data_IF_229202192756
#
_entry.id   IF_229202192756
#
_cell.length_a   1.000
_cell.length_b   1.000
_cell.length_c   1.000
_cell.angle_alpha   90.00
_cell.angle_beta   90.00
_cell.angle_gamma   90.00
#
_symmetry.space_group_name_H-M   'P 1'
#
loop_
_entity.id
_entity.type
_entity.pdbx_description
1 polymer ?
#
# COMPACT_ATOMS: atom_id res chain seq x y z
N UNK A 1 -13.06 30.59 -12.47
CA UNK A 1 -12.71 31.05 -14.05
C UNK A 1 -13.68 31.02 -15.10
N UNK A 2 -14.70 31.92 -15.66
CA UNK A 2 -15.76 31.68 -16.53
C UNK A 2 -14.97 31.44 -18.35
N UNK A 3 -14.18 31.56 -18.18
CA UNK A 3 -13.15 31.82 -19.69
C UNK A 3 -11.97 30.27 -19.76
N UNK A 4 -11.91 30.07 -20.78
CA UNK A 4 -10.63 28.91 -21.42
C UNK A 4 -9.25 29.16 -20.80
N UNK A 5 -9.17 31.02 -20.89
CA UNK A 5 -7.93 30.81 -20.53
C UNK A 5 -8.44 32.80 -19.33
N UNK A 6 -7.51 33.02 -18.38
CA UNK A 6 -7.36 33.90 -17.96
C UNK A 6 -5.73 34.07 -17.61
N UNK A 7 -5.38 35.58 -16.64
CA UNK A 7 -3.92 36.04 -15.99
C UNK A 7 -4.75 36.85 -14.63
N UNK A 8 -3.94 36.53 -13.52
CA UNK A 8 -4.15 37.11 -12.28
C UNK A 8 -2.56 37.76 -12.51
N UNK A 9 -2.44 39.09 -11.76
CA UNK A 9 -1.49 39.88 -11.43
C UNK A 9 -1.22 39.86 -9.79
N UNK A 10 0.17 39.05 -9.69
CA UNK A 10 0.64 38.58 -8.00
C UNK A 10 1.34 40.07 -7.48
N UNK A 11 1.39 41.24 -8.09
CA UNK A 11 1.62 42.37 -7.64
C UNK A 11 3.67 42.44 -7.42
N UNK A 12 4.28 42.01 -6.06
CA UNK A 12 4.74 41.88 -6.06
C UNK A 12 5.94 40.46 -6.81
N UNK A 13 7.16 40.23 -6.51
CA UNK A 13 7.70 39.07 -7.37
C UNK A 13 7.62 37.72 -6.55
N UNK A 14 7.10 36.97 -6.18
CA UNK A 14 6.63 35.86 -5.39
C UNK A 14 8.01 35.00 -6.17
N UNK A 15 8.53 33.86 -5.10
CA UNK A 15 9.65 33.26 -5.76
C UNK A 15 8.90 31.81 -5.55
N UNK A 16 7.56 31.37 -5.89
CA UNK A 16 6.83 30.58 -5.77
C UNK A 16 5.10 30.74 -5.37
N UNK A 17 4.65 29.80 -6.45
CA UNK A 17 3.17 30.15 -6.15
C UNK A 17 2.24 28.72 -6.31
N UNK A 18 1.48 28.52 -4.88
CA UNK A 18 0.94 27.19 -4.47
C UNK A 18 -0.45 27.50 -4.87
N UNK A 19 -1.05 26.88 -6.45
CA UNK A 19 -2.62 26.69 -6.65
C UNK A 19 -3.48 25.75 -6.27
N UNK A 20 -4.57 25.54 -6.11
CA UNK A 20 -5.69 24.77 -5.08
C UNK A 20 -4.74 24.67 -3.88
N UNK A 21 -4.96 25.47 -2.58
CA UNK A 21 -4.48 25.79 -1.38
C UNK A 21 -5.68 24.55 -0.68
N UNK A 22 -5.05 23.91 0.16
CA UNK A 22 -5.54 22.49 0.63
C UNK A 22 -6.22 21.72 0.05
N UNK A 23 -6.44 21.60 -1.41
CA UNK A 23 -6.74 20.92 -2.17
C UNK A 23 -8.30 20.65 -2.05
N UNK A 24 -9.02 22.02 -2.04
CA UNK A 24 -10.22 22.38 -1.54
C UNK A 24 -11.00 22.39 -2.74
N UNK A 25 -10.24 22.66 -3.99
CA UNK A 25 -10.85 22.48 -5.42
C UNK A 25 -10.72 21.26 -6.21
N UNK A 26 -11.93 20.88 -6.69
CA UNK A 26 -11.44 19.42 -7.47
C UNK A 26 -11.19 19.93 -9.25
N UNK A 27 -10.02 20.19 -8.99
CA UNK A 27 -9.20 20.15 -10.25
C UNK A 27 -7.67 20.31 -10.13
N UNK A 28 -6.63 19.81 -10.82
CA UNK A 28 -5.30 19.24 -10.94
C UNK A 28 -4.66 20.61 -11.33
N UNK A 29 -3.48 20.72 -10.66
CA UNK A 29 -2.40 21.94 -11.12
C UNK A 29 -1.48 21.88 -11.98
N UNK A 30 -0.66 22.36 -12.69
CA UNK A 30 0.33 22.01 -13.63
C UNK A 30 0.77 23.53 -13.53
N UNK A 31 2.04 23.14 -13.20
CA UNK A 31 3.37 24.27 -13.45
C UNK A 31 4.22 24.28 -14.16
N UNK A 32 4.43 25.12 -15.73
CA UNK A 32 4.75 25.00 -16.39
C UNK A 32 6.06 25.45 -16.23
N UNK A 33 6.91 25.18 -17.46
CA UNK A 33 8.77 26.31 -17.38
C UNK A 33 9.48 24.98 -16.09
N UNK A 34 10.03 26.15 -15.23
CA UNK A 34 10.70 25.76 -13.79
C UNK A 34 10.38 25.54 -12.71
N UNK A 35 8.33 25.66 -13.04
CA UNK A 35 7.23 25.79 -11.70
C UNK A 35 7.51 24.71 -11.34
N UNK A 36 7.58 23.27 -11.49
CA UNK A 36 7.72 22.16 -10.62
C UNK A 36 8.88 21.76 -10.12
N UNK A 37 10.33 22.61 -10.66
CA UNK A 37 12.01 22.84 -9.99
C UNK A 37 11.57 23.50 -8.82
N UNK A 38 10.94 24.35 -9.03
CA UNK A 38 10.66 25.55 -7.92
C UNK A 38 10.29 24.44 -6.70
N UNK A 39 9.00 23.91 -7.16
CA UNK A 39 8.33 23.12 -5.75
C UNK A 39 9.19 22.23 -5.65
N UNK A 40 10.37 21.65 -6.13
CA UNK A 40 10.99 20.70 -5.40
C UNK A 40 11.38 21.08 -4.87
N UNK A 41 12.38 22.09 -4.93
CA UNK A 41 13.81 22.91 -4.40
C UNK A 41 13.04 23.84 -3.17
N UNK A 42 11.62 24.42 -2.83
CA UNK A 42 11.02 24.44 -1.74
C UNK A 42 10.57 23.50 -0.89
N UNK A 43 10.04 22.00 -1.36
CA UNK A 43 9.80 20.64 -0.61
C UNK A 43 11.39 20.32 0.13
N UNK A 44 12.32 20.44 -0.71
CA UNK A 44 13.64 20.18 0.22
C UNK A 44 13.97 21.54 0.83
N UNK A 45 14.12 22.50 0.92
CA UNK A 45 14.30 23.61 1.56
C UNK A 45 13.70 23.62 2.62
N UNK A 46 12.64 23.90 2.62
CA UNK A 46 11.20 24.52 3.40
C UNK A 46 10.19 23.27 3.44
N UNK A 47 10.01 22.13 3.31
CA UNK A 47 8.70 22.13 3.14
C UNK A 47 7.63 21.97 4.05
N UNK A 48 7.77 22.58 5.25
CA UNK A 48 7.08 23.29 6.36
C UNK A 48 6.22 24.55 5.91
N UNK A 49 6.99 25.26 4.92
CA UNK A 49 6.28 26.40 3.95
C UNK A 49 5.01 25.98 3.77
N UNK A 50 4.57 24.73 3.11
CA UNK A 50 3.55 24.31 2.57
C UNK A 50 2.43 23.61 3.47
N UNK A 51 1.15 23.66 3.54
CA UNK A 51 0.13 22.45 4.30
C UNK A 51 0.82 21.36 4.26
N UNK A 52 0.68 19.82 5.21
CA UNK A 52 0.96 18.55 4.98
C UNK A 52 -0.38 18.16 3.52
N UNK A 53 -1.63 19.12 3.67
CA UNK A 53 -2.31 18.78 2.63
C UNK A 53 -1.67 19.61 1.21
N UNK A 54 -1.23 20.81 0.84
CA UNK A 54 -0.69 21.46 0.06
C UNK A 54 0.40 20.10 -0.84
N UNK A 55 1.51 20.06 0.19
CA UNK A 55 2.92 18.83 -0.48
C UNK A 55 2.06 17.33 -0.73
N UNK A 56 0.86 16.68 -0.21
CA UNK A 56 0.18 15.59 -0.43
C UNK A 56 -0.59 16.22 -1.87
N UNK A 57 -1.20 16.86 -2.16
CA UNK A 57 -1.69 17.42 -3.03
C UNK A 57 -0.64 17.82 -4.42
N UNK A 58 -0.02 18.47 -4.03
CA UNK A 58 1.73 18.40 -5.43
C UNK A 58 2.43 17.21 -5.41
N UNK A 59 2.03 16.15 -4.23
CA UNK A 59 2.66 14.27 -4.93
C UNK A 59 1.50 14.00 -5.91
N UNK A 60 0.65 14.59 -5.56
CA UNK A 60 -0.34 13.19 -6.29
C UNK A 60 -0.82 14.02 -7.94
N UNK A 61 -0.74 15.45 -7.64
CA UNK A 61 -1.08 16.09 -9.02
C UNK A 61 0.09 15.64 -9.94
N UNK A 62 2.07 15.66 -9.24
CA UNK A 62 2.69 15.17 -9.97
C UNK A 62 3.01 13.89 -10.40
N UNK A 63 2.36 12.50 -10.00
CA UNK A 63 2.24 11.40 -10.67
C UNK A 63 0.98 11.80 -11.00
N UNK A 64 -0.53 12.26 -11.06
CA UNK A 64 -1.35 12.37 -12.34
C UNK A 64 -0.91 12.83 -13.76
N UNK A 65 -0.18 14.00 -13.53
CA UNK A 65 0.54 14.60 -14.30
C UNK A 65 1.84 13.38 -15.71
N UNK A 66 2.34 12.59 -14.55
CA UNK A 66 3.21 11.54 -15.53
C UNK A 66 2.34 10.75 -16.30
N UNK A 67 0.64 10.36 -15.81
CA UNK A 67 0.21 9.20 -16.19
C UNK A 67 -0.20 9.94 -17.41
N UNK A 68 -0.55 11.54 -17.27
CA UNK A 68 -1.44 12.31 -18.65
C UNK A 68 -0.15 12.75 -19.60
N UNK A 69 1.18 12.42 -19.17
CA UNK A 69 2.40 12.97 -20.52
C UNK A 69 2.69 14.14 -20.37
N UNK A 70 2.15 14.60 -19.13
CA UNK A 70 2.75 16.19 -18.98
C UNK A 70 4.05 16.75 -17.59
N UNK A 71 4.28 15.77 -17.35
CA UNK A 71 5.39 15.72 -16.40
C UNK A 71 6.09 14.59 -16.66
N UNK A 72 7.67 14.61 -16.57
CA UNK A 72 8.54 13.47 -17.18
C UNK A 72 8.37 12.61 -15.14
N UNK A 73 8.82 11.40 -15.40
CA UNK A 73 8.65 10.52 -14.24
C UNK A 73 9.34 10.83 -13.06
N UNK A 74 10.99 11.17 -13.94
CA UNK A 74 12.16 11.98 -13.05
C UNK A 74 12.00 13.20 -12.30
N UNK A 75 10.90 13.69 -12.53
CA UNK A 75 10.88 15.16 -12.23
C UNK A 75 9.78 14.86 -10.60
N UNK A 76 8.66 13.92 -11.09
CA UNK A 76 8.10 13.21 -9.81
C UNK A 76 8.40 12.67 -8.91
N UNK A 77 9.72 12.37 -9.53
CA UNK A 77 10.54 10.84 -8.46
C UNK A 77 11.11 11.82 -7.16
N UNK A 78 11.61 12.60 -8.36
CA UNK A 78 12.47 14.39 -7.35
C UNK A 78 11.91 14.99 -6.25
N UNK A 79 10.35 15.08 -6.66
CA UNK A 79 9.56 15.51 -5.81
C UNK A 79 9.27 15.36 -4.33
N UNK A 80 9.14 14.07 -4.91
CA UNK A 80 9.15 12.83 -3.71
C UNK A 80 10.68 12.88 -2.66
N UNK A 81 11.61 12.65 -3.16
CA UNK A 81 13.21 13.08 -2.81
C UNK A 81 12.70 13.76 -1.38
N UNK A 82 12.10 14.14 -1.04
CA UNK A 82 12.06 15.37 0.13
C UNK A 82 11.42 14.67 1.06
N UNK A 83 10.88 13.55 1.29
CA UNK A 83 9.64 12.77 2.36
C UNK A 83 10.70 12.26 3.27
N UNK A 84 12.34 12.08 2.79
CA UNK A 84 13.13 11.93 3.71
C UNK A 84 12.64 12.44 5.13
N UNK A 85 12.27 14.24 4.95
CA UNK A 85 12.68 14.62 5.72
C UNK A 85 10.86 15.46 6.38
N UNK A 86 9.92 14.20 6.04
CA UNK A 86 8.39 14.55 5.85
C UNK A 86 8.12 13.71 7.54
N UNK A 87 7.65 14.29 8.13
CA UNK A 87 6.75 13.75 9.26
C UNK A 87 5.36 13.44 9.76
N UNK A 88 4.68 14.14 8.94
CA UNK A 88 3.02 13.90 8.52
C UNK A 88 2.71 12.73 8.05
N UNK A 89 2.07 11.60 8.19
CA UNK A 89 1.59 10.55 7.77
C UNK A 89 0.88 10.93 6.06
N UNK A 90 0.20 11.53 5.96
CA UNK A 90 -0.52 12.00 4.90
C UNK A 90 0.12 11.85 3.57
N UNK A 91 1.34 12.88 3.60
CA UNK A 91 2.38 12.94 2.58
C UNK A 91 2.98 11.38 2.48
N UNK A 92 3.44 11.17 3.40
CA UNK A 92 4.09 10.21 3.78
C UNK A 92 3.59 8.99 2.82
N UNK A 93 2.39 8.39 3.22
CA UNK A 93 1.81 7.73 2.65
C UNK A 93 1.38 7.81 1.08
N UNK A 94 0.62 9.19 1.07
CA UNK A 94 1.21 9.55 -0.77
C UNK A 94 2.41 8.83 -1.31
N UNK A 95 3.47 9.46 -0.94
CA UNK A 95 4.48 9.15 -1.94
C UNK A 95 5.04 7.78 -1.61
N UNK A 96 4.35 6.74 -0.85
CA UNK A 96 4.60 5.54 -0.03
C UNK A 96 3.94 4.46 -0.93
N UNK A 97 2.80 5.06 -1.58
CA UNK A 97 1.51 4.73 -2.48
C UNK A 97 1.80 4.45 -3.64
N UNK A 98 2.81 5.65 -4.43
CA UNK A 98 3.16 6.00 -5.75
C UNK A 98 4.25 4.46 -5.92
N UNK A 99 5.16 4.70 -4.96
CA UNK A 99 6.38 3.47 -4.93
C UNK A 99 6.17 1.99 -4.90
N UNK A 100 5.22 1.75 -3.79
CA UNK A 100 4.56 0.35 -4.06
C UNK A 100 3.86 0.18 -5.05
N UNK A 101 2.91 0.91 -5.72
CA UNK A 101 2.31 0.61 -7.00
C UNK A 101 3.34 0.89 -8.00
N UNK A 102 4.10 1.38 -7.85
CA UNK A 102 5.22 1.02 -9.32
C UNK A 102 6.06 -0.27 -8.97
N UNK A 103 5.84 -0.98 -7.89
CA UNK A 103 6.97 -2.07 -7.23
C UNK A 103 5.82 -3.28 -7.69
N UNK A 104 4.61 -3.49 -6.92
CA UNK A 104 3.57 -4.53 -7.61
C UNK A 104 3.46 -4.47 -8.71
N UNK A 105 3.36 -3.67 -9.83
CA UNK A 105 3.30 -3.51 -11.14
C UNK A 105 4.59 -4.30 -12.00
N UNK A 106 6.09 -3.92 -11.49
CA UNK A 106 7.09 -4.70 -11.84
C UNK A 106 7.47 -6.28 -11.19
N UNK A 107 6.69 -6.35 -10.03
CA UNK A 107 6.74 -8.09 -9.71
C UNK A 107 5.81 -8.99 -10.28
N UNK A 108 4.74 -8.15 -10.70
CA UNK A 108 3.88 -8.69 -11.54
C UNK A 108 4.48 -9.04 -12.83
N UNK A 109 4.75 -8.48 -13.41
CA UNK A 109 6.18 -9.04 -14.82
C UNK A 109 6.66 -9.87 -14.99
N UNK A 110 7.14 -10.07 -13.83
CA UNK A 110 8.42 -11.02 -13.03
C UNK A 110 9.94 -10.48 -14.12
N UNK A 111 9.85 -9.12 -13.27
CA UNK A 111 11.05 -8.50 -13.31
C UNK A 111 11.97 -8.59 -12.02
N UNK A 112 12.38 -9.62 -12.06
CA UNK A 112 13.60 -10.40 -11.39
C UNK A 112 14.18 -9.15 -9.91
N UNK A 113 14.94 -8.71 -11.17
CA UNK A 113 16.34 -7.68 -10.43
C UNK A 113 15.71 -6.36 -10.27
N UNK A 114 15.07 -5.63 -11.39
CA UNK A 114 14.30 -4.58 -10.85
C UNK A 114 13.43 -4.74 -9.73
N UNK A 115 12.78 -5.63 -9.66
CA UNK A 115 11.71 -6.02 -8.10
C UNK A 115 12.45 -5.49 -7.17
N UNK A 116 13.56 -6.15 -6.96
CA UNK A 116 14.05 -6.14 -6.13
C UNK A 116 15.30 -5.38 -5.73
N UNK A 117 15.91 -4.55 -6.82
CA UNK A 117 16.50 -3.06 -6.48
C UNK A 117 15.41 -1.88 -6.27
N UNK A 118 14.38 -1.72 -6.53
CA UNK A 118 13.09 -0.86 -5.74
C UNK A 118 12.61 -1.74 -4.84
N UNK A 119 12.78 -2.71 -4.54
CA UNK A 119 12.24 -3.39 -2.74
C UNK A 119 13.04 -2.42 -2.13
N UNK A 120 14.53 -2.62 -2.12
CA UNK A 120 16.12 -2.06 -1.23
C UNK A 120 16.06 -0.75 -1.29
N UNK A 121 15.43 0.01 -2.72
CA UNK A 121 15.47 1.53 -2.53
C UNK A 121 14.38 1.75 -1.83
N UNK A 122 13.08 1.64 -1.21
CA UNK A 122 12.08 1.46 -0.78
C UNK A 122 12.24 1.43 0.66
N UNK A 123 13.16 0.34 0.91
CA UNK A 123 13.24 0.29 2.18
C UNK A 123 13.99 0.84 2.92
N UNK A 124 15.46 1.56 1.94
CA UNK A 124 16.45 2.39 2.21
C UNK A 124 15.67 3.73 2.66
N UNK A 125 14.83 4.20 1.80
CA UNK A 125 14.20 5.77 1.84
C UNK A 125 13.49 5.70 2.66
N UNK A 126 12.43 4.83 3.30
CA UNK A 126 11.37 4.91 4.17
C UNK A 126 12.08 4.17 5.44
N UNK A 127 13.36 4.46 5.55
CA UNK A 127 13.85 3.07 6.94
C UNK A 127 13.71 4.08 8.04
N UNK A 128 13.78 5.07 8.13
CA UNK A 128 13.97 6.08 9.74
C UNK A 128 12.15 6.09 10.22
N UNK A 129 11.10 6.13 9.36
CA UNK A 129 9.75 5.61 9.32
C UNK A 129 9.37 4.46 9.55
N UNK A 130 10.22 3.52 9.28
CA UNK A 130 10.02 1.60 9.55
C UNK A 130 10.32 1.56 10.76
N UNK A 131 11.51 2.14 11.08
CA UNK A 131 12.55 1.70 12.22
C UNK A 131 11.97 2.40 13.40
N UNK A 132 11.20 3.20 13.42
CA UNK A 132 10.33 4.24 14.05
C UNK A 132 9.29 3.68 14.78
N UNK A 133 8.28 2.44 14.14
CA UNK A 133 7.29 2.24 14.45
C UNK A 133 7.46 1.13 15.43
N UNK A 134 6.36 1.24 16.24
CA UNK A 134 5.83 -0.03 17.16
C UNK A 134 4.85 -0.86 17.06
N UNK A 135 5.34 -2.22 17.53
CA UNK A 135 4.27 -3.59 17.43
C UNK A 135 3.25 -2.87 18.53
N UNK A 136 2.19 -2.13 18.43
CA UNK A 136 1.42 -2.32 19.19
C UNK A 136 -0.26 -1.01 18.37
N UNK A 137 -0.94 -1.01 19.35
CA UNK A 137 -2.81 -0.05 18.86
C UNK A 137 -2.63 0.71 19.14
N UNK A 138 -1.41 1.64 19.78
CA UNK A 138 -1.07 2.85 20.52
C UNK A 138 -1.05 4.22 19.21
N UNK A 139 -1.34 5.68 19.72
CA UNK A 139 -1.39 6.81 19.01
C UNK A 139 -2.60 6.85 18.27
N UNK A 140 -2.78 8.19 17.91
CA UNK A 140 -3.85 8.45 16.72
C UNK A 140 -4.01 7.44 15.49
N UNK A 141 -5.40 7.76 15.21
CA UNK A 141 -6.07 7.15 13.92
C UNK A 141 -4.92 7.25 12.74
N UNK A 142 -4.16 8.61 12.14
CA UNK A 142 -3.17 8.96 11.54
C UNK A 142 -2.04 7.82 11.85
N UNK A 143 -1.44 7.83 13.26
CA UNK A 143 -0.46 7.34 13.34
C UNK A 143 -0.37 5.08 13.03
N UNK A 144 -1.21 5.15 13.48
CA UNK A 144 -1.92 3.55 13.41
C UNK A 144 -2.15 3.42 11.78
N UNK A 145 -2.97 3.61 11.15
CA UNK A 145 -2.60 3.81 9.78
C UNK A 145 -1.14 4.22 8.44
N UNK A 146 -0.33 4.83 9.52
CA UNK A 146 0.80 4.62 9.00
C UNK A 146 1.88 3.61 9.30
N UNK A 147 1.61 3.17 10.76
CA UNK A 147 1.78 1.90 11.41
C UNK A 147 1.74 0.61 10.59
N UNK A 148 0.63 0.26 10.17
CA UNK A 148 -0.32 -0.45 9.60
C UNK A 148 0.72 -0.88 8.25
N UNK A 149 0.79 0.35 6.95
CA UNK A 149 1.32 0.12 6.04
C UNK A 149 2.54 -0.12 5.68
N UNK A 150 3.05 0.83 6.56
CA UNK A 150 4.52 0.74 6.56
C UNK A 150 5.49 -0.66 7.18
N UNK A 151 4.64 -1.16 8.20
CA UNK A 151 4.99 -2.45 8.64
C UNK A 151 4.57 -3.92 7.74
N UNK A 152 3.61 -3.71 7.37
CA UNK A 152 3.09 -4.76 5.88
C UNK A 152 4.01 -4.48 4.48
N UNK A 153 3.97 -3.21 4.92
CA UNK A 153 5.13 -3.38 3.43
C UNK A 153 6.51 -3.86 3.57
N UNK A 154 6.95 -3.32 4.65
CA UNK A 154 8.68 -3.66 5.08
C UNK A 154 8.00 -5.26 5.29
N UNK A 155 7.57 -5.99 5.70
CA UNK A 155 7.30 -7.07 6.12
C UNK A 155 7.63 -7.86 4.49
N UNK A 156 6.57 -7.46 3.63
CA UNK A 156 6.23 -7.89 2.37
C UNK A 156 7.47 -7.81 1.49
N UNK A 157 8.86 -6.63 1.90
CA UNK A 157 9.57 -6.75 1.06
C UNK A 157 10.98 -7.20 1.93
N UNK A 158 10.16 -8.27 2.64
CA UNK A 158 11.88 -9.58 3.17
C UNK A 158 12.92 -8.24 4.31
N UNK A 159 11.84 -7.32 4.45
CA UNK A 159 12.80 -6.74 5.85
C UNK A 159 13.65 -7.26 6.72
N UNK A 160 14.16 -7.83 7.37
CA UNK A 160 14.84 -9.02 8.36
C UNK A 160 14.55 -8.28 9.67
N UNK A 161 14.49 -7.34 10.33
CA UNK A 161 13.65 -6.89 11.72
C UNK A 161 12.31 -6.82 11.40
N UNK A 162 11.10 -6.63 10.69
CA UNK A 162 10.21 -6.65 10.27
C UNK A 162 10.04 -8.15 10.60
N UNK A 163 10.57 -9.36 9.42
CA UNK A 163 9.88 -10.34 9.26
C UNK A 163 9.95 -11.38 10.35
N UNK A 164 11.41 -10.74 11.20
CA UNK A 164 11.90 -11.98 12.47
C UNK A 164 11.11 -11.42 13.52
N UNK A 165 10.75 -10.49 13.99
CA UNK A 165 9.34 -10.25 15.13
C UNK A 165 8.33 -10.59 14.67
N UNK A 166 7.38 -10.08 13.29
CA UNK A 166 6.31 -11.14 12.27
C UNK A 166 6.25 -12.41 12.84
N UNK A 167 7.22 -13.20 12.88
CA UNK A 167 7.37 -14.63 12.83
C UNK A 167 7.94 -14.86 14.42
N UNK A 168 8.38 -14.23 15.60
CA UNK A 168 8.13 -14.44 16.98
C UNK A 168 6.51 -13.70 17.40
N UNK A 169 5.96 -13.39 16.94
CA UNK A 169 4.95 -12.79 17.35
C UNK A 169 3.79 -14.09 16.60
N UNK A 170 3.95 -14.46 15.35
CA UNK A 170 3.33 -15.64 15.44
C UNK A 170 3.15 -16.52 15.82
N UNK A 171 4.37 -17.08 16.61
CA UNK A 171 4.74 -18.37 17.06
C UNK A 171 4.54 -18.01 18.31
N UNK A 172 4.35 -17.23 18.93
CA UNK A 172 4.11 -16.90 20.26
C UNK A 172 1.94 -16.78 20.10
N UNK A 173 1.50 -15.91 19.19
CA UNK A 173 0.16 -16.51 19.00
C UNK A 173 -0.60 -18.11 18.78
N UNK A 174 0.25 -19.06 18.03
CA UNK A 174 0.39 -20.31 17.53
C UNK A 174 0.44 -21.12 18.91
N UNK A 175 1.24 -20.73 19.72
CA UNK A 175 1.69 -21.74 21.41
C UNK A 175 0.78 -21.15 22.45
N UNK A 176 0.00 -19.98 22.03
CA UNK A 176 -1.02 -19.38 23.04
C UNK A 176 -2.70 -20.54 22.47
N UNK A 177 -2.68 -21.08 21.32
CA UNK A 177 -3.63 -22.04 20.69
C UNK A 177 -4.68 -20.35 19.81
N UNK A 178 -3.62 -19.43 19.81
CA UNK A 178 -4.54 -18.20 18.69
C UNK A 178 -5.48 -17.94 20.15
N UNK A 179 -5.29 -17.44 21.48
CA UNK A 179 -5.78 -16.88 22.43
C UNK A 179 -5.02 -15.45 22.91
N UNK A 180 -3.44 -15.40 22.34
CA UNK A 180 -3.12 -14.35 22.24
C UNK A 180 -3.56 -13.44 21.70
N UNK A 181 -3.74 -12.00 22.39
CA UNK A 181 -4.39 -10.94 21.38
C UNK A 181 -3.61 -10.24 20.87
N UNK A 182 -2.89 -10.39 19.61
CA UNK A 182 -2.29 -9.89 18.69
C UNK A 182 -2.64 -7.95 18.39
N UNK A 183 -1.89 -6.93 18.50
CA UNK A 183 -2.55 -5.43 18.20
C UNK A 183 -2.90 -5.68 16.78
N UNK A 184 -4.29 -4.97 16.86
CA UNK A 184 -4.49 -5.26 15.69
C UNK A 184 -4.43 -4.26 14.68
N UNK A 185 -3.47 -3.62 14.71
CA UNK A 185 -3.01 -3.07 13.62
C UNK A 185 -1.68 -3.55 12.74
N UNK A 186 -0.97 -4.87 13.72
CA UNK A 186 0.25 -5.61 13.26
C UNK A 186 -0.75 -7.17 12.92
N UNK A 187 -1.77 -7.18 13.42
CA UNK A 187 -2.06 -8.93 12.80
C UNK A 187 -2.27 -9.43 11.89
N UNK A 188 -2.76 -8.55 11.15
CA UNK A 188 -2.78 -9.14 9.50
C UNK A 188 -0.84 -8.94 8.75
N UNK A 189 0.00 -8.05 9.55
CA UNK A 189 1.57 -8.48 9.08
C UNK A 189 1.62 -9.67 9.12
N UNK A 190 1.28 -10.09 10.91
CA UNK A 190 2.01 -11.28 11.53
C UNK A 190 1.45 -12.29 10.95
N UNK A 191 -0.13 -12.30 10.69
CA UNK A 191 -0.51 -13.64 9.94
C UNK A 191 -0.29 -13.87 8.29
N UNK A 192 0.31 -12.86 7.71
CA UNK A 192 0.79 -13.03 6.24
C UNK A 192 2.11 -13.39 6.54
N UNK A 193 2.93 -13.04 7.33
CA UNK A 193 4.52 -13.78 7.16
C UNK A 193 4.16 -15.38 7.78
N UNK A 194 3.68 -15.57 8.64
CA UNK A 194 2.90 -16.87 9.58
C UNK A 194 2.49 -17.76 8.11
N UNK A 195 1.53 -17.40 7.01
CA UNK A 195 1.17 -17.97 5.86
C UNK A 195 2.24 -18.11 4.91
N UNK A 196 3.48 -18.19 5.01
CA UNK A 196 4.05 -18.33 3.95
C UNK A 196 4.32 -19.56 4.48
N UNK A 197 4.52 -20.13 5.76
CA UNK A 197 5.49 -21.18 5.85
C UNK A 197 3.75 -22.29 5.79
N UNK A 198 4.22 -23.76 5.42
CA UNK A 198 2.54 -24.43 5.36
C UNK A 198 2.03 -25.07 6.54
N UNK A 199 2.41 -25.11 7.65
CA UNK A 199 2.07 -25.16 9.31
C UNK A 199 0.84 -23.96 9.29
N UNK A 200 2.20 -22.46 9.27
CA UNK A 200 1.09 -21.15 9.43
C UNK A 200 -0.04 -21.16 8.59
N UNK A 201 0.26 -21.46 7.44
CA UNK A 201 -1.21 -21.21 6.53
C UNK A 201 -2.67 -22.53 6.63
N UNK A 202 -1.75 -23.82 7.44
CA UNK A 202 -2.89 -24.74 7.56
C UNK A 202 -3.41 -24.38 8.49
N UNK A 203 -2.84 -23.59 10.08
CA UNK A 203 -2.97 -23.64 11.11
C UNK A 203 -4.36 -22.06 10.93
N UNK A 204 -3.62 -21.29 10.46
CA UNK A 204 -4.42 -19.99 10.15
C UNK A 204 -5.96 -20.41 9.06
N UNK A 205 -5.96 -21.20 8.13
CA UNK A 205 -7.41 -22.14 7.70
C UNK A 205 -7.94 -22.51 8.78
N UNK A 206 -7.70 -23.81 9.49
CA UNK A 206 -8.46 -23.81 10.58
C UNK A 206 -8.59 -23.32 11.59
N UNK A 207 -8.07 -22.18 11.79
CA UNK A 207 -8.85 -21.14 12.91
C UNK A 207 -9.58 -19.61 12.13
N UNK A 208 -9.52 -20.13 10.85
CA UNK A 208 -10.60 -19.22 9.78
C UNK A 208 -11.89 -20.02 10.24
N UNK A 209 -12.14 -21.39 9.72
CA UNK A 209 -13.44 -21.92 9.83
C UNK A 209 -13.58 -22.00 11.23
N UNK A 210 -13.15 -21.88 12.38
CA UNK A 210 -13.99 -22.32 13.38
C UNK A 210 -13.95 -20.31 14.32
N UNK A 211 -13.42 -19.06 13.94
CA UNK A 211 -13.51 -18.43 14.02
C UNK A 211 -14.96 -17.25 14.11
N UNK A 212 -15.34 -16.89 14.85
CA UNK A 212 -16.92 -16.23 15.38
C UNK A 212 -16.65 -14.64 15.20
N UNK A 213 -15.18 -14.37 14.83
CA UNK A 213 -15.06 -12.69 14.56
C UNK A 213 -14.43 -12.63 12.85
N UNK A 214 -15.79 -12.00 12.54
CA UNK A 214 -16.11 -11.21 10.80
C UNK A 214 -14.32 -10.88 10.88
N UNK A 215 -14.20 -9.77 11.62
CA UNK A 215 -12.56 -8.77 11.74
C UNK A 215 -11.69 -9.68 11.58
N UNK A 216 -11.72 -10.82 12.56
CA UNK A 216 -10.08 -11.77 12.34
C UNK A 216 -10.16 -12.67 10.94
N UNK A 217 -11.63 -13.19 10.55
CA UNK A 217 -11.28 -13.76 9.17
C UNK A 217 -11.09 -12.99 8.27
N UNK A 218 -11.11 -11.86 7.97
CA UNK A 218 -10.59 -10.99 7.12
C UNK A 218 -9.53 -10.85 6.98
N UNK A 219 -8.68 -10.29 8.05
CA UNK A 219 -7.03 -10.24 8.23
C UNK A 219 -7.30 -11.95 7.67
N UNK A 220 -7.34 -12.49 8.64
CA UNK A 220 -6.68 -14.26 8.00
C UNK A 220 -6.85 -14.99 6.75
N UNK A 221 -8.12 -14.26 5.85
CA UNK A 221 -8.30 -14.58 4.63
C UNK A 221 -7.06 -13.77 3.97
N UNK A 222 -6.89 -12.06 4.37
CA UNK A 222 -5.84 -11.87 3.79
C UNK A 222 -4.61 -11.96 3.74
N UNK A 223 -4.08 -13.06 4.46
CA UNK A 223 -3.01 -13.70 4.93
C UNK A 223 -3.06 -14.98 4.39
N UNK A 224 -3.75 -15.69 4.12
CA UNK A 224 -3.94 -16.85 3.35
C UNK A 224 -3.70 -16.57 1.50
N UNK A 225 -4.52 -15.30 1.62
CA UNK A 225 -4.57 -15.14 0.00
C UNK A 225 -2.67 -14.62 -0.54
N UNK A 226 -1.77 -14.43 0.71
CA UNK A 226 -0.82 -13.60 0.30
C UNK A 226 0.55 -14.98 0.51
N UNK A 227 -0.16 -15.77 0.29
CA UNK A 227 1.11 -17.22 0.20
C UNK A 227 1.53 -17.04 -1.45
N UNK A 228 2.74 -17.78 -1.57
CA UNK A 228 3.35 -17.70 -3.33
C UNK A 228 2.87 -18.93 -3.83
N UNK A 229 2.50 -19.70 -2.57
CA UNK A 229 2.13 -21.39 -3.65
C UNK A 229 0.97 -21.29 -3.92
N UNK A 230 0.95 -21.39 -5.28
CA UNK A 230 -0.40 -21.54 -6.19
C UNK A 230 -1.39 -22.68 -6.12
N UNK A 231 -1.40 -23.81 -5.31
CA UNK A 231 -1.84 -24.49 -5.50
C UNK A 231 -3.03 -24.12 -4.12
N UNK A 232 -2.05 -23.46 -3.31
CA UNK A 232 -2.88 -22.91 -1.90
C UNK A 232 -3.63 -21.86 -2.53
N UNK A 233 -3.31 -20.76 -3.25
CA UNK A 233 -4.63 -19.73 -4.09
C UNK A 233 -5.40 -20.51 -4.15
N UNK A 234 -5.20 -21.49 -5.78
CA UNK A 234 -6.10 -22.09 -6.35
C UNK A 234 -7.37 -23.02 -5.07
N UNK A 235 -6.49 -23.37 -4.40
CA UNK A 235 -7.81 -24.00 -3.22
C UNK A 235 -8.66 -23.13 -2.77
N UNK A 236 -8.12 -21.72 -2.65
CA UNK A 236 -8.56 -20.68 -1.62
C UNK A 236 -9.93 -20.46 -2.98
N UNK A 237 -9.65 -20.05 -4.29
CA UNK A 237 -10.82 -19.95 -5.25
C UNK A 237 -11.66 -21.01 -4.95
N UNK A 238 -11.74 -22.30 -4.92
CA UNK A 238 -12.16 -23.39 -5.13
C UNK A 238 -13.24 -23.48 -4.00
N UNK A 239 -12.85 -22.88 -2.40
CA UNK A 239 -13.48 -22.52 -1.40
C UNK A 239 -14.29 -22.04 -1.39
N UNK A 240 -14.24 -20.94 -2.15
CA UNK A 240 -15.06 -19.74 -2.54
C UNK A 240 -16.38 -19.50 -3.26
N UNK A 241 -16.04 -20.37 -4.41
CA UNK A 241 -17.17 -20.84 -5.43
C UNK A 241 -17.77 -21.80 -4.30
N UNK A 242 -17.78 -22.74 -4.04
CA UNK A 242 -18.32 -23.80 -3.12
C UNK A 242 -19.28 -23.23 -2.60
N UNK A 243 -18.80 -22.11 -1.38
CA UNK A 243 -19.48 -21.12 -0.54
C UNK A 243 -19.76 -21.64 0.93
N UNK A 244 -18.92 -22.68 1.24
CA UNK A 244 -19.23 -23.83 2.04
C UNK A 244 -18.14 -23.03 3.64
N UNK A 245 -17.42 -22.86 3.16
CA UNK A 245 -16.03 -22.96 4.28
C UNK A 245 -15.72 -20.89 4.31
N UNK A 246 -15.66 -21.11 2.82
CA UNK A 246 -15.53 -19.09 2.83
C UNK A 246 -17.18 -18.84 2.30
N UNK A 247 -17.67 -17.83 2.55
CA UNK A 247 -19.09 -17.99 1.84
C UNK A 247 -19.14 -17.29 0.86
N UNK A 248 -20.06 -17.33 -0.03
CA UNK A 248 -19.84 -17.21 -1.36
C UNK A 248 -20.25 -15.52 -1.48
N UNK A 249 -20.36 -14.61 -0.84
CA UNK A 249 -20.04 -13.49 -0.34
C UNK A 249 -19.01 -12.20 -0.53
N UNK A 250 -17.73 -13.45 0.08
CA UNK A 250 -17.09 -12.90 0.47
C UNK A 250 -15.98 -13.21 -1.20
N UNK A 251 -16.16 -13.87 -2.15
CA UNK A 251 -15.46 -14.74 -3.00
C UNK A 251 -15.62 -13.63 -4.03
N UNK A 252 -16.15 -12.87 -4.43
CA UNK A 252 -15.55 -11.30 -4.68
C UNK A 252 -14.14 -10.51 -4.22
N UNK A 253 -14.05 -10.59 -3.07
CA UNK A 253 -13.48 -9.80 -2.03
C UNK A 253 -11.70 -10.71 -2.13
N UNK A 254 -12.60 -12.26 -2.21
CA UNK A 254 -11.20 -13.27 -2.55
C UNK A 254 -10.66 -12.87 -3.88
N UNK A 255 -11.37 -12.71 -5.03
CA UNK A 255 -10.75 -13.27 -6.19
C UNK A 255 -10.38 -11.69 -6.11
N UNK A 256 -10.20 -10.54 -5.50
CA UNK A 256 -9.62 -9.51 -5.78
C UNK A 256 -8.37 -9.29 -5.01
N UNK A 257 -8.05 -10.15 -4.09
CA UNK A 257 -7.38 -10.32 -2.92
C UNK A 257 -6.03 -10.97 -3.91
N UNK A 258 -6.67 -12.03 -4.69
CA UNK A 258 -5.75 -13.19 -5.25
C UNK A 258 -5.29 -12.41 -6.34
N UNK A 259 -6.14 -11.75 -7.16
CA UNK A 259 -6.11 -11.41 -8.08
C UNK A 259 -4.35 -10.00 -8.07
N UNK A 260 -4.49 -9.76 -6.68
CA UNK A 260 -3.35 -8.59 -6.14
C UNK A 260 -2.25 -9.55 -6.29
N UNK A 261 -2.24 -10.48 -5.90
CA UNK A 261 -1.19 -10.98 -5.33
C UNK A 261 0.02 -11.94 -7.18
N UNK A 262 1.08 -11.39 -7.06
CA UNK A 262 2.02 -11.63 -7.89
C UNK A 262 2.27 -12.71 -8.41
N UNK A 263 1.98 -14.25 -7.87
CA UNK A 263 1.86 -15.44 -8.15
C UNK A 263 0.64 -15.90 -8.20
N UNK A 264 -0.35 -15.25 -7.80
CA UNK A 264 -2.78 -15.25 -8.46
C UNK A 264 -2.67 -14.69 -8.96
N UNK A 265 -2.26 -13.82 -9.86
CA UNK A 265 -2.93 -12.65 -10.68
C UNK A 265 -3.61 -13.70 -12.13
N UNK A 266 -2.52 -14.37 -12.89
CA UNK A 266 -2.84 -15.25 -13.46
C UNK A 266 -4.47 -16.23 -13.14
N UNK A 267 -4.19 -17.21 -12.06
CA UNK A 267 -5.07 -18.21 -11.56
C UNK A 267 -6.02 -17.39 -11.51
N UNK A 268 -6.94 -16.15 -10.60
CA UNK A 268 -7.86 -15.43 -10.67
C UNK A 268 -7.88 -14.78 -12.19
N UNK A 269 -7.72 -14.45 -12.92
CA UNK A 269 -8.04 -13.87 -14.20
C UNK A 269 -8.85 -15.30 -15.06
N UNK A 270 -7.85 -16.09 -14.55
CA UNK A 270 -8.50 -17.68 -15.54
C UNK A 270 -9.58 -18.39 -14.63
N UNK A 271 -9.32 -18.15 -13.36
CA UNK A 271 -11.03 -18.63 -12.61
C UNK A 271 -12.18 -18.10 -13.28
N UNK A 272 -12.26 -16.39 -13.42
CA UNK A 272 -13.44 -15.99 -13.46
C UNK A 272 -13.40 -15.96 -15.00
N UNK A 273 -12.69 -16.02 -16.05
CA UNK A 273 -13.15 -16.74 -17.51
C UNK A 273 -14.13 -17.98 -17.36
N UNK A 274 -13.33 -19.37 -16.68
CA UNK A 274 -13.99 -19.90 -16.65
C UNK A 274 -14.98 -20.67 -15.85
N UNK A 275 -15.53 -19.91 -14.82
CA UNK A 275 -16.51 -19.65 -13.74
C UNK A 275 -18.03 -18.36 -14.53
N UNK A 276 -17.37 -18.04 -15.60
CA UNK A 276 -18.12 -16.54 -15.93
C UNK A 276 -19.83 -16.92 -15.22
N UNK A 277 -20.34 -17.66 -15.90
CA UNK A 277 -21.44 -17.87 -16.14
C UNK A 277 -22.22 -18.23 -14.96
N UNK A 278 -21.32 -18.94 -13.50
CA UNK A 278 -21.96 -18.83 -12.48
C UNK A 278 -21.96 -17.70 -11.82
N UNK A 279 -20.64 -16.85 -12.07
CA UNK A 279 -20.81 -15.77 -11.02
C UNK A 279 -21.53 -14.47 -11.16
N UNK A 280 -22.40 -14.98 -12.79
CA UNK A 280 -23.30 -13.89 -13.41
C UNK A 280 -24.58 -14.00 -12.94
N UNK A 281 -24.37 -15.63 -12.25
CA UNK A 281 -26.20 -15.96 -11.88
C UNK A 281 -26.80 -15.07 -10.53
#
# INVERSE_FOLDING_TARGET
>A
MTSPTDSIHIGEEASWVKINSDMTGYYVVHYADDGWDVMVKLLRENHTALSYKDRTHLIHNAFQLVTAGHLPLDKALDLIGYLQLEKQTVPLLEGLGYLEAFYHIIEKRDEPILTKDLGKYILQFFRTVIDQQTWSDSGTVSERRLRSEVLSLACHLEYPPCVELANQHFKDWLRSNGTLNLPTDVAETVFSVGAQHDHGWTSLLNTYKISLSEAQKEKILSALTSSRNKDKLQRLLAMGLEGNVIRSQDLSSLVLMIARNPKGHHLAWNFVKKNWDTLVK
#
